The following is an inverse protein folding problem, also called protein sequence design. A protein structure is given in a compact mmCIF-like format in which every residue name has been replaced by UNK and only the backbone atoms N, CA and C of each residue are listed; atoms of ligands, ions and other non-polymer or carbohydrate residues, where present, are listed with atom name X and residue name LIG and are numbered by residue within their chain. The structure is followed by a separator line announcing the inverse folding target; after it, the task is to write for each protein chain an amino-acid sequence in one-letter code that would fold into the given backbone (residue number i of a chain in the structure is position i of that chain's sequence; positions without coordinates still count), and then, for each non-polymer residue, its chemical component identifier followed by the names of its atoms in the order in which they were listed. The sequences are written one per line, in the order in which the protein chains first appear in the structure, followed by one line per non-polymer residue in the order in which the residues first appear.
data_IF_842294733057
#
_entry.id   IF_842294733057
#
_cell.length_a   1.000
_cell.length_b   1.000
_cell.length_c   1.000
_cell.angle_alpha   90.00
_cell.angle_beta   90.00
_cell.angle_gamma   90.00
#
_symmetry.space_group_name_H-M   'P 1'
#
loop_
_entity.id
_entity.type
_entity.pdbx_description
1 polymer ?
#
# COMPACT_ATOMS: atom_id res chain seq x y z
N UNK A 1 -23.78 -10.20 4.27
CA UNK A 1 -23.64 -8.53 4.72
C UNK A 1 -23.05 -8.22 3.37
N UNK A 2 -23.68 -7.48 2.50
CA UNK A 2 -23.52 -6.34 1.41
C UNK A 2 -22.50 -5.23 1.83
N UNK A 3 -21.39 -5.17 1.61
CA UNK A 3 -19.97 -4.22 2.78
C UNK A 3 -20.24 -2.78 1.40
N UNK A 4 -21.05 -2.46 1.31
CA UNK A 4 -21.14 -1.35 0.77
C UNK A 4 -20.46 0.01 1.11
N UNK A 5 -19.33 -0.06 0.82
CA UNK A 5 -18.35 0.80 1.04
C UNK A 5 -17.72 1.44 -0.28
N UNK A 6 -18.38 2.22 -1.01
CA UNK A 6 -17.95 2.88 -1.76
C UNK A 6 -17.46 4.12 -1.07
N UNK A 7 -16.24 4.16 -0.51
CA UNK A 7 -15.34 5.08 -0.28
C UNK A 7 -14.54 6.16 -1.54
N UNK A 8 -15.97 6.87 -1.40
CA UNK A 8 -15.00 7.77 -2.86
C UNK A 8 -13.75 8.58 -2.60
N UNK A 9 -13.24 8.78 -3.38
CA UNK A 9 -11.69 8.87 -3.98
C UNK A 9 -10.70 8.53 -3.71
N UNK A 10 -11.35 6.54 -3.11
CA UNK A 10 -9.98 5.90 -2.52
C UNK A 10 -9.01 4.93 -3.66
N UNK A 11 -9.99 5.87 -4.84
CA UNK A 11 -9.34 4.92 -6.37
C UNK A 11 -9.28 5.49 -6.86
N UNK A 12 -8.50 5.18 -8.02
CA UNK A 12 -8.67 6.42 -9.49
C UNK A 12 -9.39 5.15 -10.81
N UNK A 13 -10.37 5.58 -11.32
CA UNK A 13 -10.68 5.24 -12.37
C UNK A 13 -9.88 4.88 -13.61
N UNK A 14 -9.61 3.80 -14.17
CA UNK A 14 -8.43 3.71 -15.07
C UNK A 14 -8.44 4.03 -16.42
N UNK A 15 -9.03 4.25 -16.60
CA UNK A 15 -9.53 4.73 -18.19
C UNK A 15 -10.80 6.27 -18.26
N UNK A 16 -10.39 7.04 -18.29
CA UNK A 16 -10.93 8.53 -17.99
C UNK A 16 -11.52 8.75 -19.32
N UNK A 17 -11.05 8.23 -20.44
CA UNK A 17 -11.80 8.77 -21.86
C UNK A 17 -12.46 7.34 -22.29
N UNK A 18 -13.08 6.07 -21.48
CA UNK A 18 -13.65 5.26 -22.25
C UNK A 18 -14.76 5.67 -22.53
N UNK A 19 -15.87 5.03 -23.48
CA UNK A 19 -17.01 5.62 -24.46
C UNK A 19 -17.99 4.59 -23.38
N UNK A 20 -17.84 3.81 -23.45
CA UNK A 20 -18.70 2.70 -22.67
C UNK A 20 -18.35 1.68 -22.22
N UNK A 21 -18.97 1.04 -20.49
CA UNK A 21 -18.81 -0.30 -20.46
C UNK A 21 -19.27 -1.09 -21.37
N UNK A 22 -18.48 -1.92 -22.23
CA UNK A 22 -18.60 -2.94 -23.63
C UNK A 22 -19.25 -4.13 -22.63
N UNK A 23 -18.60 -4.62 -21.30
CA UNK A 23 -19.03 -6.04 -20.71
C UNK A 23 -18.65 -6.02 -19.10
N UNK A 24 -19.63 -6.07 -18.74
CA UNK A 24 -19.77 -6.38 -17.41
C UNK A 24 -18.84 -7.62 -17.13
N UNK A 25 -18.54 -7.79 -15.09
CA UNK A 25 -18.25 -8.83 -14.68
C UNK A 25 -19.06 -9.69 -14.26
N UNK A 26 -19.19 -10.75 -14.14
CA UNK A 26 -19.92 -12.48 -14.55
C UNK A 26 -19.81 -13.07 -15.57
N UNK A 27 -20.73 -13.69 -15.44
CA UNK A 27 -21.26 -14.94 -16.43
C UNK A 27 -21.77 -14.03 -17.93
N UNK A 28 -21.36 -14.50 -19.30
CA UNK A 28 -21.61 -14.18 -20.19
C UNK A 28 -21.16 -15.22 -21.53
N UNK A 29 -21.61 -14.81 -22.65
CA UNK A 29 -21.29 -15.15 -23.95
C UNK A 29 -20.04 -14.81 -24.28
N UNK A 30 -19.26 -15.38 -24.29
CA UNK A 30 -17.63 -14.70 -25.08
C UNK A 30 -17.92 -15.31 -26.30
N UNK A 31 -17.16 -14.79 -27.43
CA UNK A 31 -17.44 -15.13 -28.69
C UNK A 31 -15.94 -16.17 -28.98
N UNK A 32 -15.11 -16.22 -28.19
CA UNK A 32 -13.82 -17.20 -28.16
C UNK A 32 -14.08 -18.33 -27.30
N UNK A 33 -15.18 -18.36 -26.26
CA UNK A 33 -14.93 -19.49 -25.67
C UNK A 33 -16.36 -19.74 -25.08
N UNK A 34 -17.34 -19.28 -25.73
CA UNK A 34 -18.77 -19.79 -25.44
C UNK A 34 -19.45 -19.22 -23.47
N UNK A 35 -20.05 -19.88 -22.91
CA UNK A 35 -20.39 -19.49 -21.50
C UNK A 35 -19.30 -19.22 -20.80
N UNK A 36 -18.63 -18.39 -20.73
CA UNK A 36 -17.41 -17.77 -19.86
C UNK A 36 -17.73 -16.61 -18.38
N UNK A 37 -17.19 -17.05 -17.47
CA UNK A 37 -17.45 -16.18 -15.99
C UNK A 37 -16.08 -14.63 -16.22
N UNK A 38 -16.57 -13.67 -16.83
CA UNK A 38 -15.93 -12.64 -16.82
C UNK A 38 -15.28 -11.99 -15.96
N UNK A 39 -13.97 -12.02 -15.85
CA UNK A 39 -13.59 -11.86 -13.84
C UNK A 39 -12.80 -10.38 -14.07
N UNK A 40 -13.70 -9.30 -14.88
CA UNK A 40 -13.33 -7.49 -15.23
C UNK A 40 -14.01 -6.97 -15.21
N UNK A 41 -14.03 -6.23 -15.54
CA UNK A 41 -15.58 -4.98 -16.94
C UNK A 41 -14.09 -4.34 -18.12
N UNK A 42 -15.10 -4.64 -19.18
CA UNK A 42 -14.45 -4.19 -20.57
C UNK A 42 -14.88 -2.37 -20.90
N UNK A 43 -13.88 -1.74 -20.87
CA UNK A 43 -13.91 -0.24 -20.96
C UNK A 43 -13.70 0.11 -22.30
N UNK A 44 -14.76 0.22 -23.17
CA UNK A 44 -14.35 0.78 -24.63
C UNK A 44 -13.62 2.00 -24.78
N UNK A 45 -12.78 2.12 -25.98
CA UNK A 45 -11.79 3.57 -25.41
C UNK A 45 -10.84 3.04 -26.87
N UNK A 46 -10.49 4.45 -27.51
CA UNK A 46 -9.56 4.62 -28.45
C UNK A 46 -8.44 3.67 -28.37
N UNK A 47 -7.60 3.38 -29.36
CA UNK A 47 -6.49 2.80 -29.00
C UNK A 47 -5.49 3.95 -28.77
N UNK A 48 -4.51 3.56 -27.89
CA UNK A 48 -3.45 4.81 -27.40
C UNK A 48 -4.09 5.46 -26.29
N UNK A 49 -5.13 5.77 -25.98
CA UNK A 49 -5.57 6.19 -25.08
C UNK A 49 -5.36 5.74 -23.35
N UNK A 50 -4.79 6.65 -22.59
CA UNK A 50 -4.19 6.50 -21.59
C UNK A 50 -4.78 5.50 -20.13
N UNK A 51 -3.80 4.66 -19.89
CA UNK A 51 -4.17 3.40 -18.83
C UNK A 51 -3.91 4.33 -17.79
N UNK A 52 -5.01 4.58 -16.46
CA UNK A 52 -3.98 4.87 -15.17
C UNK A 52 -3.92 3.62 -13.98
N UNK A 53 -2.90 3.76 -13.42
CA UNK A 53 -3.10 3.29 -12.46
C UNK A 53 -3.84 3.40 -11.36
N UNK A 54 -5.21 2.14 -10.58
CA UNK A 54 -6.36 1.99 -9.92
C UNK A 54 -5.70 2.59 -8.35
N UNK A 55 -4.67 2.35 -8.32
CA UNK A 55 -3.74 2.76 -6.30
C UNK A 55 -2.86 2.98 -6.78
N UNK A 56 -2.17 3.20 -5.37
CA UNK A 56 -0.16 3.23 -5.52
C UNK A 56 -0.10 1.76 -5.02
N UNK A 57 0.96 1.16 -5.80
CA UNK A 57 1.09 0.07 -5.80
C UNK A 57 2.74 -0.50 -6.02
N UNK A 58 2.92 -2.16 -6.10
CA UNK A 58 3.96 -2.93 -6.93
C UNK A 58 3.45 -3.32 -8.51
N UNK A 59 3.79 -3.14 -9.44
CA UNK A 59 4.05 -3.95 -10.30
C UNK A 59 4.43 -5.40 -9.93
N UNK A 60 3.22 -5.99 -10.10
CA UNK A 60 4.06 -7.75 -10.36
C UNK A 60 4.21 -8.89 -11.41
N UNK A 61 3.93 -8.12 -12.94
CA UNK A 61 3.66 -8.55 -14.01
C UNK A 61 3.44 -6.93 -15.18
N UNK A 62 4.43 -7.14 -16.06
CA UNK A 62 4.57 -6.27 -17.28
C UNK A 62 4.68 -7.27 -18.21
N UNK A 63 4.22 -7.18 -19.53
CA UNK A 63 4.33 -7.81 -20.20
C UNK A 63 3.32 -9.16 -21.52
N UNK A 64 3.45 -9.83 -21.96
CA UNK A 64 2.85 -10.52 -22.95
C UNK A 64 2.12 -11.60 -21.57
N UNK A 65 0.77 -11.54 -21.86
CA UNK A 65 0.02 -12.76 -20.96
C UNK A 65 -1.53 -13.45 -22.02
N UNK A 66 -0.82 -14.30 -22.50
CA UNK A 66 -1.78 -15.11 -23.35
C UNK A 66 -2.75 -14.52 -23.87
N UNK A 67 -4.39 -14.78 -23.28
CA UNK A 67 -5.31 -14.14 -23.78
C UNK A 67 -5.46 -12.68 -23.52
N UNK A 68 -4.64 -12.27 -22.52
CA UNK A 68 -5.05 -11.00 -21.90
C UNK A 68 -3.99 -10.37 -22.86
N UNK A 69 -3.54 -10.69 -24.15
CA UNK A 69 -2.16 -9.51 -24.39
C UNK A 69 -1.38 -9.13 -23.61
N UNK A 70 -0.86 -8.10 -23.95
CA UNK A 70 0.08 -6.74 -23.42
C UNK A 70 -0.77 -6.55 -22.07
N UNK A 71 -0.06 -7.19 -20.94
CA UNK A 71 -0.79 -7.08 -19.70
C UNK A 71 -0.03 -6.43 -18.62
N UNK A 72 -0.94 -6.01 -17.64
CA UNK A 72 -0.04 -4.95 -16.39
C UNK A 72 -0.94 -5.51 -14.98
N UNK A 73 -0.17 -6.82 -14.00
CA UNK A 73 -1.12 -6.51 -12.71
C UNK A 73 -0.28 -6.07 -11.79
N UNK A 74 -0.75 -5.31 -10.61
CA UNK A 74 -0.19 -4.37 -9.65
C UNK A 74 -1.13 -4.65 -8.16
N UNK A 75 0.15 -5.08 -7.56
CA UNK A 75 -0.06 -5.47 -6.09
C UNK A 75 -0.25 -4.17 -5.26
N UNK A 76 -1.26 -3.80 -4.62
CA UNK A 76 -1.95 -2.51 -3.41
C UNK A 76 -1.48 -2.83 -2.38
N UNK A 77 -1.19 -4.43 -1.72
CA UNK A 77 -1.00 -4.38 -0.59
C UNK A 77 -2.54 -4.87 0.01
N UNK A 78 -2.36 -5.71 0.95
CA UNK A 78 -3.54 -6.38 1.95
C UNK A 78 -4.46 -7.12 1.21
N UNK A 79 -3.69 -7.93 0.46
CA UNK A 79 -4.31 -8.78 -0.23
C UNK A 79 -5.58 -8.19 -1.84
N UNK A 80 -5.18 -6.68 -1.95
CA UNK A 80 -5.93 -5.92 -3.21
C UNK A 80 -5.19 -6.36 -4.15
N UNK A 81 -4.81 -6.43 -5.86
CA UNK A 81 -4.61 -6.36 -6.34
C UNK A 81 -5.97 -5.62 -7.75
N UNK A 82 -4.67 -5.15 -8.96
CA UNK A 82 -5.69 -4.45 -10.24
C UNK A 82 -4.55 -5.52 -11.06
N UNK A 83 -5.62 -5.59 -12.25
CA UNK A 83 -5.38 -6.25 -13.54
C UNK A 83 -6.05 -5.66 -15.03
N UNK A 84 -4.57 -5.19 -15.97
CA UNK A 84 -5.09 -4.25 -17.42
C UNK A 84 -4.54 -5.11 -18.35
N UNK A 85 -5.59 -5.72 -19.11
CA UNK A 85 -5.60 -6.48 -20.49
C UNK A 85 -5.19 -5.69 -21.61
N UNK A 86 -5.41 -6.31 -22.64
CA UNK A 86 -5.21 -5.65 -24.36
C UNK A 86 -4.76 -4.82 -24.53
N UNK A 87 -3.47 -4.38 -23.61
CA UNK A 87 -2.76 -2.81 -23.96
C UNK A 87 -2.10 -2.85 -25.46
N UNK A 88 -2.33 -1.75 -26.00
CA UNK A 88 -1.09 -1.66 -27.24
C UNK A 88 0.19 -1.19 -26.76
N UNK A 89 0.80 -0.43 -25.39
CA UNK A 89 1.73 -0.32 -24.50
C UNK A 89 1.75 -0.67 -23.60
N UNK A 90 3.10 -0.72 -23.00
CA UNK A 90 3.18 -0.65 -21.69
C UNK A 90 4.30 0.32 -21.30
N UNK A 91 4.33 1.18 -19.90
CA UNK A 91 4.72 1.97 -19.74
C UNK A 91 5.50 1.91 -18.74
N UNK A 92 5.50 1.05 -17.87
CA UNK A 92 5.99 0.52 -16.74
C UNK A 92 6.35 -1.35 -16.95
N UNK A 93 7.65 -1.34 -15.88
CA UNK A 93 8.36 -3.07 -15.66
C UNK A 93 7.58 -3.81 -14.54
N UNK A 94 7.47 -4.89 -14.46
CA UNK A 94 7.60 -5.37 -13.28
C UNK A 94 8.90 -4.89 -12.27
N UNK A 95 8.41 -5.39 -10.88
CA UNK A 95 8.88 -4.42 -9.69
C UNK A 95 8.80 -2.55 -9.76
N UNK A 96 8.18 -2.28 -10.50
CA UNK A 96 8.15 -0.39 -11.25
C UNK A 96 6.77 -0.30 -9.55
N UNK A 97 7.31 0.72 -8.65
CA UNK A 97 6.22 1.49 -7.68
C UNK A 97 5.58 2.48 -8.54
N UNK A 98 4.04 2.12 -8.43
CA UNK A 98 3.50 3.08 -9.11
C UNK A 98 2.43 3.65 -8.28
N UNK A 99 2.17 5.11 -8.68
CA UNK A 99 1.33 5.97 -7.63
C UNK A 99 0.03 5.89 -8.18
N UNK A 100 -1.17 6.05 -7.33
CA UNK A 100 -2.67 6.28 -7.97
C UNK A 100 -3.01 6.90 -9.25
N UNK A 101 -3.38 6.73 -10.26
CA UNK A 101 -3.28 7.95 -11.21
C UNK A 101 -2.19 7.96 -11.98
N UNK A 102 -1.24 7.27 -11.75
CA UNK A 102 -0.19 7.47 -12.64
C UNK A 102 -0.52 6.32 -13.89
N UNK A 103 -0.13 7.04 -15.14
CA UNK A 103 -0.18 6.33 -16.43
C UNK A 103 0.79 4.97 -16.75
N UNK A 104 0.13 3.78 -17.10
CA UNK A 104 1.13 2.78 -17.14
C UNK A 104 1.18 2.04 -18.01
N UNK A 105 -0.32 2.33 -18.77
CA UNK A 105 -0.38 1.80 -20.08
C UNK A 105 -0.65 2.41 -21.02
N UNK A 106 -1.21 2.28 -22.12
CA UNK A 106 -2.45 2.63 -23.07
C UNK A 106 -3.08 1.05 -23.80
N UNK A 107 -4.73 2.06 -24.06
CA UNK A 107 -6.01 1.26 -24.46
C UNK A 107 -5.53 -0.01 -26.02
N UNK A 108 -5.64 -0.93 -26.34
CA UNK A 108 -5.56 -1.51 -27.43
C UNK A 108 -6.21 -2.70 -27.53
N UNK A 109 -5.78 -3.83 -28.52
CA UNK A 109 -6.61 -5.00 -28.89
C UNK A 109 -5.85 -5.99 -29.08
N UNK A 110 -5.04 -6.32 -28.02
CA UNK A 110 -3.88 -7.14 -28.28
C UNK A 110 -4.55 -8.18 -27.29
N UNK A 111 -3.91 -9.98 -27.74
CA UNK A 111 -3.92 -10.82 -27.26
C UNK A 111 -5.72 -11.10 -27.61
N UNK A 112 -6.55 -12.43 -26.85
CA UNK A 112 -7.76 -12.50 -27.45
C UNK A 112 -9.25 -11.22 -27.32
N UNK A 113 -9.39 -10.43 -28.21
CA UNK A 113 -9.68 -8.99 -28.19
C UNK A 113 -10.77 -9.15 -29.74
N UNK A 114 -11.91 -8.54 -29.89
CA UNK A 114 -12.53 -7.98 -30.86
C UNK A 114 -12.42 -6.51 -31.07
N UNK A 115 -12.03 -5.81 -30.28
CA UNK A 115 -12.05 -4.64 -30.32
C UNK A 115 -11.41 -3.86 -29.56
N UNK A 116 -10.93 -2.29 -29.56
CA UNK A 116 -10.27 -1.75 -28.91
C UNK A 116 -10.98 -1.54 -27.33
N UNK A 117 -10.20 -1.59 -26.26
CA UNK A 117 -11.18 -1.53 -24.71
C UNK A 117 -9.66 -1.77 -23.97
N UNK A 118 -10.11 -1.72 -22.65
CA UNK A 118 -9.59 -2.13 -21.80
C UNK A 118 -10.31 -3.02 -20.90
N UNK A 119 -9.57 -4.07 -21.07
CA UNK A 119 -9.87 -5.28 -19.75
C UNK A 119 -9.56 -5.28 -18.46
N UNK A 120 -10.19 -4.30 -17.67
CA UNK A 120 -9.82 -3.84 -15.98
C UNK A 120 -10.25 -5.11 -14.96
N UNK A 121 -9.47 -5.57 -14.14
CA UNK A 121 -10.29 -7.02 -12.93
C UNK A 121 -9.35 -6.17 -11.76
N UNK A 122 -9.73 -6.61 -10.93
CA UNK A 122 -9.96 -6.68 -9.36
C UNK A 122 -9.67 -7.99 -8.83
N UNK A 123 -8.65 -8.42 -7.88
CA UNK A 123 -8.43 -9.47 -6.85
C UNK A 123 -8.24 -8.91 -5.74
N UNK A 124 -9.02 -8.96 -4.79
CA UNK A 124 -9.22 -9.10 -2.99
C UNK A 124 -9.17 -10.58 -2.48
N UNK A 125 -7.62 -10.68 -2.08
CA UNK A 125 -7.38 -11.72 -0.96
C UNK A 125 -7.60 -13.23 -2.29
N UNK A 126 -7.03 -13.10 -3.19
CA UNK A 126 -6.49 -14.04 -4.26
C UNK A 126 -8.09 -14.53 -4.97
N UNK A 127 -9.57 -13.69 -5.00
CA UNK A 127 -10.88 -13.98 -5.48
C UNK A 127 -11.24 -12.93 -5.48
N UNK A 128 -11.67 -13.04 -7.15
CA UNK A 128 -12.06 -11.95 -8.26
C UNK A 128 -13.34 -11.50 -7.94
N UNK A 129 -13.33 -9.91 -8.13
CA UNK A 129 -14.32 -9.22 -7.29
C UNK A 129 -14.79 -8.41 -8.31
N UNK A 130 -16.20 -7.74 -8.50
CA UNK A 130 -16.86 -7.07 -9.53
C UNK A 130 -16.18 -5.18 -9.09
N UNK A 131 -15.24 -4.91 -10.41
CA UNK A 131 -14.27 -3.51 -10.35
C UNK A 131 -15.21 -2.48 -9.87
N UNK A 132 -16.40 -2.51 -10.27
CA UNK A 132 -17.77 -1.63 -10.34
C UNK A 132 -17.84 -1.33 -8.58
N UNK A 133 -17.54 -2.60 -8.07
CA UNK A 133 -17.85 -2.37 -6.18
C UNK A 133 -16.81 -1.07 -5.86
N UNK A 134 -15.51 -1.23 -6.70
CA UNK A 134 -14.65 -0.33 -5.65
C UNK A 134 -14.76 1.02 -6.21
N UNK A 135 -15.11 1.45 -7.64
CA UNK A 135 -14.17 2.19 -8.31
C UNK A 135 -15.51 2.60 -9.64
N UNK A 136 -15.57 3.78 -9.67
CA UNK A 136 -16.72 4.40 -10.88
C UNK A 136 -15.63 5.48 -11.56
N UNK A 137 -16.56 5.80 -12.59
CA UNK A 137 -16.06 7.01 -13.46
C UNK A 137 -16.20 8.36 -13.09
N UNK A 138 -16.78 8.25 -11.93
CA UNK A 138 -16.43 9.67 -11.15
C UNK A 138 -15.11 10.02 -10.25
N UNK A 139 -14.24 8.90 -10.12
CA UNK A 139 -13.45 8.83 -9.28
C UNK A 139 -12.15 9.22 -10.07
N UNK A 140 -12.05 10.27 -10.31
CA UNK A 140 -11.42 10.87 -11.05
C UNK A 140 -9.79 11.05 -10.41
N UNK A 141 -8.27 11.38 -10.93
CA UNK A 141 -7.16 11.83 -10.18
C UNK A 141 -7.14 13.01 -9.47
N UNK A 142 -7.99 13.80 -9.55
CA UNK A 142 -8.46 15.03 -9.05
C UNK A 142 -9.54 14.78 -8.06
N UNK A 143 -10.26 13.86 -7.68
CA UNK A 143 -11.11 13.57 -6.97
C UNK A 143 -10.50 12.31 -5.90
N UNK A 144 -9.04 12.21 -5.99
CA UNK A 144 -8.54 10.93 -5.52
C UNK A 144 -7.76 11.29 -4.42
N UNK A 145 -8.60 10.69 -2.90
CA UNK A 145 -8.00 11.47 -1.51
C UNK A 145 -7.28 10.16 -1.36
N UNK A 146 -6.83 9.06 -1.29
CA UNK A 146 -5.82 8.03 -1.26
C UNK A 146 -4.25 8.73 -1.34
N UNK A 147 -3.45 7.89 -0.53
CA UNK A 147 -2.28 8.56 -0.40
C UNK A 147 -1.73 9.27 -1.70
N UNK A 148 -1.64 9.96 -1.84
CA UNK A 148 -0.54 11.38 -3.23
C UNK A 148 0.47 10.74 -2.79
N UNK A 149 1.63 10.05 -2.89
CA UNK A 149 2.94 10.31 -2.72
C UNK A 149 3.76 11.16 -3.83
N UNK A 150 3.37 12.63 -2.96
CA UNK A 150 4.29 13.79 -2.95
C UNK A 150 3.78 14.44 -1.98
N UNK A 151 4.52 14.52 -0.97
CA UNK A 151 4.01 16.55 -0.23
C UNK A 151 3.36 15.78 1.19
N UNK A 152 3.63 15.31 2.08
CA UNK A 152 3.17 15.72 3.65
C UNK A 152 2.04 15.69 3.58
N UNK A 153 0.64 14.64 3.14
CA UNK A 153 -0.47 14.99 4.37
C UNK A 153 -0.48 13.63 5.48
N UNK A 154 0.24 14.33 6.88
CA UNK A 154 0.32 13.27 8.14
C UNK A 154 -0.88 13.23 8.01
N UNK A 155 -1.47 11.61 8.48
CA UNK A 155 -3.20 11.52 8.76
C UNK A 155 -2.11 10.91 10.52
N UNK A 156 -2.79 12.15 11.59
CA UNK A 156 -2.69 11.81 12.55
C UNK A 156 -4.24 11.15 13.43
N UNK A 157 -3.52 9.72 14.16
CA UNK A 157 -4.68 9.00 14.44
C UNK A 157 -4.29 8.60 15.74
N UNK A 158 -5.73 8.48 16.40
CA UNK A 158 -5.77 7.83 17.70
C UNK A 158 -4.79 6.61 17.66
N UNK A 159 -4.15 6.20 19.05
CA UNK A 159 -3.51 4.69 18.45
C UNK A 159 -3.11 4.39 20.17
N UNK A 160 -2.92 2.92 19.96
CA UNK A 160 -2.92 2.11 21.06
C UNK A 160 -1.06 1.99 20.80
N UNK A 161 -0.27 2.12 21.26
CA UNK A 161 1.20 1.23 21.09
C UNK A 161 1.44 0.06 22.37
N UNK A 162 1.88 -1.01 21.68
CA UNK A 162 2.10 -2.12 22.36
C UNK A 162 3.41 -2.73 22.12
N UNK A 163 4.04 -3.40 22.56
CA UNK A 163 5.30 -3.66 22.26
C UNK A 163 5.90 -5.04 22.07
N UNK A 164 6.58 -5.56 21.31
CA UNK A 164 7.09 -7.19 21.05
C UNK A 164 8.69 -7.16 20.98
N UNK A 165 8.73 -8.28 20.99
CA UNK A 165 10.70 -8.84 20.66
C UNK A 165 10.63 -10.32 19.90
N UNK A 166 12.01 -10.57 19.31
CA UNK A 166 12.25 -11.63 18.73
C UNK A 166 12.29 -12.63 19.90
N UNK A 167 11.10 -13.44 19.36
CA UNK A 167 11.43 -14.82 20.57
C UNK A 167 11.54 -16.14 19.65
N UNK A 168 11.45 -17.30 20.47
CA UNK A 168 11.40 -19.07 20.04
C UNK A 168 10.36 -19.31 20.70
N UNK A 169 8.96 -18.38 20.21
CA UNK A 169 7.76 -19.36 21.06
C UNK A 169 6.82 -18.82 20.28
N UNK A 170 5.77 -19.76 19.89
CA UNK A 170 4.38 -19.62 19.25
C UNK A 170 3.62 -18.03 19.63
N UNK A 171 4.16 -17.91 21.12
CA UNK A 171 3.13 -16.05 21.09
C UNK A 171 3.60 -14.87 21.29
N UNK A 172 4.94 -15.34 20.68
CA UNK A 172 5.84 -14.04 20.36
C UNK A 172 6.02 -13.68 19.27
N UNK A 173 5.60 -14.78 17.92
CA UNK A 173 5.61 -14.31 16.41
C UNK A 173 6.73 -14.80 16.26
N UNK A 174 7.83 -15.38 16.76
CA UNK A 174 9.29 -16.07 16.16
C UNK A 174 10.72 -14.66 16.14
N UNK A 175 10.95 -15.02 14.90
CA UNK A 175 12.09 -14.58 14.48
C UNK A 175 12.26 -13.65 13.22
N UNK A 176 10.99 -14.47 12.55
CA UNK A 176 10.73 -13.35 11.14
C UNK A 176 9.48 -12.37 11.49
N UNK A 177 9.22 -11.03 10.87
CA UNK A 177 8.35 -10.41 10.29
C UNK A 177 7.48 -11.74 9.23
N UNK A 178 5.97 -10.73 8.96
CA UNK A 178 4.91 -11.01 8.04
C UNK A 178 5.40 -11.26 6.50
N UNK A 179 6.51 -10.67 5.99
CA UNK A 179 7.42 -10.66 5.15
C UNK A 179 8.41 -11.34 4.92
N UNK A 180 8.62 -12.46 5.75
CA UNK A 180 9.87 -13.27 5.87
C UNK A 180 10.97 -12.91 6.29
N UNK A 181 11.25 -11.69 6.49
CA UNK A 181 12.81 -11.23 6.73
C UNK A 181 12.70 -11.14 8.72
N UNK A 182 13.96 -11.64 8.77
CA UNK A 182 14.40 -11.77 9.90
C UNK A 182 14.31 -10.49 10.82
N UNK A 183 13.74 -10.43 12.00
CA UNK A 183 13.25 -9.25 12.83
C UNK A 183 14.78 -8.81 13.35
N UNK A 184 14.81 -7.26 13.13
CA UNK A 184 15.84 -6.68 13.33
C UNK A 184 15.40 -5.47 14.58
N UNK A 185 15.49 -5.00 15.67
CA UNK A 185 15.20 -4.00 16.57
C UNK A 185 15.59 -2.59 16.15
N UNK A 186 16.77 -2.95 15.63
CA UNK A 186 17.47 -1.57 14.75
C UNK A 186 16.85 -0.88 14.21
N UNK A 187 16.35 -1.14 13.05
CA UNK A 187 15.45 -1.12 12.13
C UNK A 187 14.02 -0.41 12.25
N UNK A 188 13.51 -0.17 13.74
CA UNK A 188 12.19 0.44 13.74
C UNK A 188 11.11 -0.21 13.30
N UNK A 189 10.79 -1.22 13.07
CA UNK A 189 9.94 -2.10 12.56
C UNK A 189 8.25 -2.25 13.70
N UNK A 190 7.50 -2.23 13.04
CA UNK A 190 5.79 -2.49 13.96
C UNK A 190 5.11 -3.40 12.89
N UNK A 191 4.27 -4.15 14.02
CA UNK A 191 3.13 -4.64 13.41
C UNK A 191 1.92 -3.64 13.28
N UNK A 192 1.24 -3.41 12.23
CA UNK A 192 -0.29 -3.22 11.99
C UNK A 192 -0.99 -3.45 11.55
N UNK A 193 -2.51 -2.84 11.70
CA UNK A 193 -4.01 -3.14 11.32
C UNK A 193 -3.55 -3.64 9.76
N UNK A 194 -4.39 -5.00 9.01
CA UNK A 194 -4.25 -4.94 8.27
C UNK A 194 -4.96 -3.62 6.97
N UNK A 195 -5.86 -2.73 7.72
CA UNK A 195 -5.66 -1.71 6.61
C UNK A 195 -4.47 -0.16 6.64
N UNK A 196 -3.43 -0.60 7.13
CA UNK A 196 -1.90 -0.28 7.46
C UNK A 196 -1.09 -0.93 6.22
N UNK A 197 -0.94 -0.20 5.23
CA UNK A 197 0.06 -1.05 4.28
C UNK A 197 1.32 -1.68 4.53
N UNK A 198 2.15 -2.40 4.44
CA UNK A 198 3.22 -3.08 4.71
C UNK A 198 4.24 -1.88 3.77
N UNK A 199 5.43 -1.13 4.59
CA UNK A 199 6.50 -0.32 4.46
C UNK A 199 5.78 0.93 4.62
N UNK A 200 4.78 1.20 5.06
CA UNK A 200 4.01 2.62 5.46
C UNK A 200 4.79 2.84 7.11
N UNK A 201 5.08 4.49 6.87
CA UNK A 201 6.13 4.99 7.81
C UNK A 201 4.95 5.23 9.27
N UNK A 202 5.04 5.00 10.34
CA UNK A 202 4.51 5.10 11.49
C UNK A 202 5.13 5.66 12.52
N UNK A 203 4.94 7.01 12.83
CA UNK A 203 5.81 8.02 13.98
C UNK A 203 4.87 8.16 15.24
N UNK A 204 5.31 7.21 16.38
CA UNK A 204 4.77 7.28 17.90
C UNK A 204 4.90 9.38 18.32
N UNK A 205 3.83 9.33 18.90
CA UNK A 205 3.40 10.90 19.42
C UNK A 205 2.46 10.91 20.91
N UNK A 206 2.87 11.96 21.55
CA UNK A 206 1.78 11.69 22.60
C UNK A 206 1.70 10.73 24.00
N UNK A 207 3.02 9.68 23.72
CA UNK A 207 3.38 8.55 24.63
C UNK A 207 4.15 9.13 25.94
N UNK A 208 4.34 10.43 25.91
CA UNK A 208 4.78 10.83 27.26
C UNK A 208 6.46 9.93 27.25
N UNK A 209 7.16 9.36 26.62
CA UNK A 209 8.19 8.66 26.11
C UNK A 209 9.17 9.39 25.30
N UNK A 210 10.41 8.72 25.55
CA UNK A 210 11.81 9.12 24.59
C UNK A 210 11.75 8.38 23.10
N UNK A 211 10.46 7.59 22.87
CA UNK A 211 9.77 7.23 21.87
C UNK A 211 9.22 8.22 21.08
N UNK A 212 8.55 9.04 21.19
CA UNK A 212 7.93 9.96 20.82
C UNK A 212 8.48 10.97 19.70
N UNK A 213 7.88 10.63 18.33
CA UNK A 213 9.45 11.04 17.44
C UNK A 213 9.76 10.14 16.71
N UNK A 214 9.86 8.81 17.08
CA UNK A 214 10.49 7.81 16.64
C UNK A 214 9.43 7.61 15.76
N UNK A 215 10.09 6.95 14.66
CA UNK A 215 9.28 6.14 12.94
C UNK A 215 9.84 4.95 12.70
N UNK A 216 8.84 4.31 12.49
CA UNK A 216 8.77 2.92 12.67
C UNK A 216 8.03 2.67 11.50
N UNK A 217 8.52 1.67 10.46
CA UNK A 217 8.35 1.05 9.46
C UNK A 217 7.20 -0.86 9.73
N UNK A 218 6.27 -0.73 8.79
CA UNK A 218 4.91 -1.55 9.11
C UNK A 218 5.76 -2.28 8.04
N UNK A 219 6.48 -3.33 8.61
CA UNK A 219 6.93 -4.84 7.85
C UNK A 219 6.06 -6.29 8.77
N UNK A 220 4.82 -6.00 9.72
CA UNK A 220 4.88 -7.00 10.36
C UNK A 220 3.32 -6.93 10.61
N UNK A 221 2.31 -8.11 10.92
CA UNK A 221 1.03 -8.71 11.02
C UNK A 221 1.04 -9.20 13.20
N UNK A 222 -0.13 -8.87 13.31
CA UNK A 222 -0.02 -9.63 14.79
C UNK A 222 -1.83 -9.97 14.84
N UNK A 223 -2.35 -11.09 14.98
CA UNK A 223 -3.74 -11.73 15.06
C UNK A 223 -4.08 -10.47 15.62
N UNK A 224 -3.86 -10.13 17.05
CA UNK A 224 -4.87 -9.07 17.66
C UNK A 224 -4.40 -7.49 17.19
N UNK A 225 -4.05 -6.48 16.06
CA UNK A 225 -3.59 -5.70 15.90
C UNK A 225 -4.70 -5.52 15.22
N UNK A 226 -5.69 -4.65 15.35
CA UNK A 226 -6.74 -4.26 14.75
C UNK A 226 -6.93 -2.45 14.84
N UNK A 227 -8.24 -2.19 14.31
CA UNK A 227 -8.85 -1.04 14.70
C UNK A 227 -10.12 -1.05 15.58
N UNK A 228 -9.71 -0.66 17.01
CA UNK A 228 -11.15 -0.89 17.47
C UNK A 228 -11.72 0.44 17.92
N UNK A 229 -12.88 0.74 17.83
CA UNK A 229 -13.00 2.10 18.04
C UNK A 229 -12.67 3.29 17.44
N UNK A 230 -12.36 3.47 16.40
CA UNK A 230 -11.16 4.35 15.77
C UNK A 230 -9.75 4.71 16.29
N UNK A 231 -9.61 3.60 17.29
CA UNK A 231 -8.00 3.57 17.92
C UNK A 231 -7.48 2.55 17.08
N UNK A 232 -6.21 2.76 16.65
CA UNK A 232 -5.07 2.38 15.62
C UNK A 232 -4.21 1.42 16.95
N UNK A 233 -4.19 -0.17 16.45
CA UNK A 233 -2.91 -0.94 17.09
C UNK A 233 -1.97 -1.07 16.49
N UNK A 234 -0.69 -0.48 17.33
CA UNK A 234 0.53 -0.64 16.60
C UNK A 234 1.53 -1.14 17.55
N UNK A 235 2.20 -2.47 17.65
CA UNK A 235 2.53 -3.17 17.99
C UNK A 235 4.75 -2.89 17.73
N UNK A 236 5.05 -2.15 18.69
CA UNK A 236 6.49 -1.58 18.03
C UNK A 236 7.65 -2.79 18.37
N UNK A 237 8.90 -3.54 17.41
CA UNK A 237 9.05 -3.71 17.78
C UNK A 237 10.58 -3.22 18.94
N UNK A 238 10.94 -4.37 19.56
CA UNK A 238 12.00 -3.91 20.78
C UNK A 238 13.20 -4.91 20.83
N UNK A 239 14.32 -4.68 21.17
CA UNK A 239 15.52 -5.39 21.50
C UNK A 239 15.24 -6.33 22.59
N UNK A 240 14.70 -6.74 23.05
CA UNK A 240 14.15 -7.71 24.72
C UNK A 240 13.12 -7.70 25.33
N UNK A 241 12.81 -8.66 26.00
CA UNK A 241 11.09 -8.60 26.86
C UNK A 241 11.49 -7.84 28.12
N UNK A 242 12.32 -7.38 28.82
CA UNK A 242 12.65 -6.26 29.63
C UNK A 242 12.30 -5.11 29.30
N UNK A 243 12.60 -4.35 27.80
CA UNK A 243 12.14 -3.55 27.29
C UNK A 243 10.68 -3.40 26.80
N UNK A 244 10.26 -4.50 26.49
CA UNK A 244 8.46 -4.66 26.39
C UNK A 244 8.15 -3.69 27.63
N UNK A 245 8.72 -4.96 28.67
CA UNK A 245 7.52 -4.63 30.26
C UNK A 245 7.65 -3.20 30.50
N UNK A 246 9.45 -2.21 30.21
CA UNK A 246 8.63 -1.47 30.83
C UNK A 246 7.87 -0.58 29.37
N UNK A 247 8.33 -0.77 28.67
CA UNK A 247 7.43 0.44 27.67
C UNK A 247 5.46 -0.12 28.27
N UNK A 248 5.02 -1.16 28.23
CA UNK A 248 3.76 -1.93 28.28
C UNK A 248 3.09 -1.20 27.09
N UNK A 249 1.40 -1.00 27.47
CA UNK A 249 0.42 -0.17 26.84
C UNK A 249 0.57 1.31 26.68
N UNK A 250 0.70 1.89 25.83
CA UNK A 250 0.50 3.50 25.69
C UNK A 250 -0.35 3.74 24.52
N UNK A 251 -1.17 4.44 25.32
CA UNK A 251 -1.87 5.44 24.60
C UNK A 251 -0.92 6.83 24.08
N UNK A 252 -1.82 7.38 22.73
CA UNK A 252 -0.87 8.31 21.83
C UNK A 252 -1.48 8.57 20.64
N UNK A 253 -0.83 8.99 19.29
CA UNK A 253 -1.56 9.11 18.58
C UNK A 253 -0.36 8.62 17.62
N UNK A 254 -0.56 7.86 16.16
CA UNK A 254 0.32 7.55 15.39
C UNK A 254 0.20 8.92 14.14
N UNK A 255 1.20 9.30 13.09
CA UNK A 255 1.24 10.05 12.30
C UNK A 255 1.61 8.86 11.65
N UNK A 256 0.50 8.69 10.37
CA UNK A 256 0.81 7.47 9.14
C UNK A 256 1.21 8.67 7.91
N UNK A 257 2.30 7.64 7.20
CA UNK A 257 2.50 8.59 6.14
C UNK A 257 3.23 9.18 5.54
N UNK A 258 4.07 10.00 6.63
CA UNK A 258 5.15 10.78 7.06
C UNK A 258 6.33 10.10 6.36
N UNK A 259 7.37 10.73 5.62
CA UNK A 259 8.62 10.05 5.07
C UNK A 259 9.25 11.06 6.38
N UNK A 260 9.79 9.99 7.08
CA UNK A 260 10.74 10.57 8.32
C UNK A 260 11.92 11.02 8.07
N UNK A 261 12.51 12.56 7.89
CA UNK A 261 13.38 13.20 7.74
C UNK A 261 14.36 12.90 9.17
N UNK A 262 15.40 12.12 9.12
CA UNK A 262 16.69 11.62 10.35
C UNK A 262 16.77 12.69 10.24
N UNK A 263 16.33 13.75 11.18
CA UNK A 263 17.12 14.74 11.56
C UNK A 263 18.51 14.38 12.68
N UNK A 264 19.20 14.08 12.17
CA UNK A 264 20.25 13.82 13.27
C UNK A 264 21.10 15.41 13.50
N UNK A 265 20.84 15.65 14.76
CA UNK A 265 21.13 17.09 15.34
C UNK A 265 22.73 16.42 16.05
N UNK A 266 24.07 16.26 15.17
CA UNK A 266 25.15 15.72 15.82
C UNK A 266 25.60 17.41 16.39
N UNK A 267 25.13 17.48 18.22
CA UNK A 267 25.94 18.64 18.52
C UNK A 267 26.84 18.35 19.20
N UNK A 268 27.97 18.36 17.90
CA UNK A 268 29.67 17.62 18.25
C UNK A 268 29.68 19.19 19.22
N UNK A 269 29.45 20.12 20.75
CA UNK A 269 30.50 20.56 21.32
C UNK A 269 31.53 20.02 22.19
N UNK A 270 32.74 20.05 21.34
CA UNK A 270 34.11 20.00 22.33
C UNK A 270 34.02 20.99 22.98
N UNK A 271 34.11 21.05 24.57
CA UNK A 271 35.12 22.10 25.28
C UNK A 271 36.55 21.96 25.08
N UNK A 272 37.05 23.16 24.75
CA UNK A 272 38.25 23.43 24.83
C UNK A 272 38.88 23.41 25.80
N UNK A 273 39.87 22.74 26.04
CA UNK A 273 40.73 22.55 27.38
C UNK A 273 41.58 24.28 27.38
N UNK A 274 41.59 24.87 28.38
CA UNK A 274 42.44 25.97 28.35
C UNK A 274 43.46 25.50 29.04
N UNK A 275 44.91 25.54 28.95
CA UNK A 275 45.89 25.13 30.10
C UNK A 275 46.63 26.51 30.08
N UNK A 276 46.61 26.80 31.84
CA UNK A 276 47.21 28.09 31.78
C UNK A 276 49.08 28.12 31.58
N UNK A 277 48.90 29.34 31.05
CA UNK A 277 50.41 29.65 30.32
C UNK A 277 51.01 29.96 32.13
N UNK A 278 52.49 29.24 32.18
CA UNK A 278 53.80 29.30 32.85
C UNK A 278 54.81 30.45 32.65
N UNK A 279 54.71 31.70 33.38
CA UNK A 279 55.67 32.93 32.90
C UNK A 279 56.84 32.20 33.40
N UNK A 280 58.36 32.53 32.87
CA UNK A 280 59.04 32.83 33.01
C UNK A 280 59.95 33.26 32.07
#
# INVERSE_FOLDING_TARGET
RQMCIRDRGKYVWPCPSYSRISSGFGYRNCPFHGREHHDGVDLASASGTPILAFAPGTVTVSGWNGGYGNYISINHGGGLMSFYGHCSKLYVSKGAKVSAGQKIAAVGTTGSSTGNHLHFGIHLNGEKRNPLDFVSAKDTVSNYTGSKSSGTATNTVKALFTAYYPAANAMEGGFLDALGNRLDPSKHTCAAPPSVPFGTKVTVQGTGTALDGVTYTVNDRGGMIQIENGVYHFDLLMSSNAECNRWGRRKGTAIIGGSGSSSSSGSSGSPGLLLPGSSS
#
